data_IF_885630422062
#
_entry.id   IF_885630422062
#
_cell.length_a   1.000
_cell.length_b   1.000
_cell.length_c   1.000
_cell.angle_alpha   90.00
_cell.angle_beta   90.00
_cell.angle_gamma   90.00
#
_symmetry.space_group_name_H-M   'P 1'
#
loop_
_entity.id
_entity.type
_entity.pdbx_description
1 polymer ?
#
# COMPACT_ATOMS: atom_id res chain seq x y z
N UNK A 1 -28.19 -30.44 48.45
CA UNK A 1 -28.12 -29.06 47.27
C UNK A 1 -27.27 -29.50 47.24
N UNK A 2 -26.36 -30.27 46.32
CA UNK A 2 -25.35 -29.57 45.55
C UNK A 2 -25.18 -28.76 44.40
N UNK A 3 -24.94 -27.30 44.27
CA UNK A 3 -24.22 -26.84 43.57
C UNK A 3 -23.74 -27.21 42.59
N UNK A 4 -23.88 -27.07 41.16
CA UNK A 4 -23.43 -27.80 40.10
C UNK A 4 -23.09 -26.13 38.84
N UNK A 5 -21.50 -26.14 38.86
CA UNK A 5 -20.88 -25.43 38.07
C UNK A 5 -20.90 -25.80 36.73
N UNK A 6 -21.49 -24.83 36.38
CA UNK A 6 -21.40 -25.10 34.36
C UNK A 6 -20.20 -23.80 34.24
N UNK A 7 -19.26 -25.06 33.20
CA UNK A 7 -18.15 -24.56 32.56
C UNK A 7 -18.97 -23.23 31.58
N UNK A 8 -17.86 -22.46 31.92
CA UNK A 8 -17.67 -21.35 31.01
C UNK A 8 -18.00 -21.22 29.52
N UNK A 9 -18.76 -21.37 29.20
CA UNK A 9 -19.18 -21.60 27.54
C UNK A 9 -19.50 -20.43 27.10
N UNK A 10 -19.23 -18.67 27.66
CA UNK A 10 -19.61 -17.51 27.30
C UNK A 10 -18.18 -16.54 26.70
N UNK A 11 -17.23 -17.60 26.64
CA UNK A 11 -15.81 -16.94 26.81
C UNK A 11 -15.80 -17.70 24.75
N UNK A 12 -15.85 -18.40 24.19
CA UNK A 12 -15.74 -18.91 22.82
C UNK A 12 -16.16 -18.02 22.21
N UNK A 13 -17.57 -17.08 22.32
CA UNK A 13 -18.26 -16.10 21.62
C UNK A 13 -17.24 -14.75 21.14
N UNK A 14 -16.29 -14.58 21.77
CA UNK A 14 -15.49 -13.41 21.46
C UNK A 14 -14.40 -13.81 20.88
N UNK A 15 -14.13 -15.28 20.82
CA UNK A 15 -13.08 -15.24 19.69
C UNK A 15 -13.65 -15.46 18.41
N UNK A 16 -14.07 -14.66 17.71
CA UNK A 16 -14.61 -14.30 16.09
C UNK A 16 -14.21 -12.77 16.23
N UNK A 17 -13.05 -12.88 16.59
CA UNK A 17 -12.34 -11.32 16.00
C UNK A 17 -12.07 -11.84 14.32
N UNK A 18 -12.48 -11.32 13.51
CA UNK A 18 -12.23 -11.89 12.20
C UNK A 18 -10.88 -11.92 11.67
N UNK A 19 -10.24 -12.87 11.92
CA UNK A 19 -8.80 -13.01 11.13
C UNK A 19 -9.84 -12.57 9.22
N UNK A 20 -8.99 -11.51 9.39
CA UNK A 20 -8.79 -11.18 7.76
C UNK A 20 -7.94 -12.19 7.79
N UNK A 21 -8.40 -12.89 6.08
CA UNK A 21 -6.98 -14.10 5.98
C UNK A 21 -6.66 -13.27 5.10
N UNK A 22 -5.13 -13.78 5.11
CA UNK A 22 -4.41 -12.71 4.14
C UNK A 22 -4.40 -12.73 3.17
N UNK A 23 -5.31 -13.68 2.34
CA UNK A 23 -5.97 -13.39 1.18
C UNK A 23 -6.49 -11.49 0.94
N UNK A 24 -7.40 -11.71 2.18
CA UNK A 24 -8.35 -10.13 2.18
C UNK A 24 -7.30 -9.52 2.41
N UNK A 25 -6.00 -9.39 3.22
CA UNK A 25 -5.42 -8.13 3.53
C UNK A 25 -4.48 -8.28 2.13
N UNK A 26 -4.20 -9.01 1.18
CA UNK A 26 -3.41 -9.29 -0.17
C UNK A 26 -3.95 -8.34 -1.13
N UNK A 27 -5.35 -9.16 -1.16
CA UNK A 27 -6.10 -7.94 -2.18
C UNK A 27 -6.58 -6.53 -2.00
N UNK A 28 -6.28 -6.31 -0.53
CA UNK A 28 -6.91 -4.51 -0.37
C UNK A 28 -5.37 -3.60 -0.72
N UNK A 29 -4.45 -4.50 -0.32
CA UNK A 29 -3.24 -4.01 -0.54
C UNK A 29 -2.72 -3.98 -2.11
N UNK A 30 -3.35 -4.71 -2.79
CA UNK A 30 -3.13 -4.85 -4.14
C UNK A 30 -3.87 -3.51 -4.65
N UNK A 31 -4.61 -3.34 -4.59
CA UNK A 31 -5.58 -2.29 -4.98
C UNK A 31 -5.45 -1.34 -4.37
N UNK A 32 -4.70 -1.05 -3.50
CA UNK A 32 -4.22 0.70 -2.94
C UNK A 32 -2.84 0.87 -3.38
N UNK A 33 -1.91 -0.24 -4.02
CA UNK A 33 -0.41 -0.21 -4.78
C UNK A 33 -1.09 0.09 -6.02
N UNK A 34 -2.31 -0.51 -6.88
CA UNK A 34 -2.66 0.09 -8.07
C UNK A 34 -2.87 1.41 -8.18
N UNK A 35 -3.38 1.61 -7.17
CA UNK A 35 -3.95 3.14 -6.85
C UNK A 35 -2.90 4.21 -6.76
N UNK A 36 -1.91 3.89 -5.96
CA UNK A 36 -0.43 4.81 -6.02
C UNK A 36 0.46 4.55 -7.11
N UNK A 37 0.56 2.98 -7.79
CA UNK A 37 1.19 3.68 -9.26
C UNK A 37 0.35 4.54 -10.39
N UNK A 38 -0.90 4.32 -10.66
CA UNK A 38 -1.73 4.98 -10.86
C UNK A 38 -1.66 6.59 -10.56
N UNK A 39 -1.67 7.20 -9.35
CA UNK A 39 -0.76 8.14 -9.29
C UNK A 39 0.01 8.56 -9.54
N UNK A 40 1.21 7.79 -9.23
CA UNK A 40 2.54 8.17 -9.41
C UNK A 40 2.59 8.44 -11.19
N UNK A 41 1.81 7.37 -11.93
CA UNK A 41 1.83 7.87 -13.44
C UNK A 41 1.57 8.92 -13.60
N UNK A 42 0.37 9.54 -13.02
CA UNK A 42 -0.02 10.75 -12.87
C UNK A 42 0.22 12.08 -12.79
N UNK A 43 1.70 12.07 -11.84
CA UNK A 43 2.30 12.94 -11.04
C UNK A 43 3.73 12.64 -12.36
N UNK A 44 4.41 11.68 -12.84
CA UNK A 44 4.80 11.25 -13.66
C UNK A 44 4.51 12.61 -15.14
N UNK A 45 3.62 12.10 -15.49
CA UNK A 45 3.06 12.74 -16.81
C UNK A 45 2.74 14.48 -16.43
N UNK A 46 2.79 14.80 -15.53
CA UNK A 46 2.48 16.24 -14.93
C UNK A 46 3.73 16.67 -15.02
N UNK A 47 4.61 15.59 -14.05
CA UNK A 47 6.30 16.57 -14.52
C UNK A 47 6.85 16.48 -15.84
N UNK A 48 6.76 15.57 -16.45
CA UNK A 48 6.59 15.21 -18.37
C UNK A 48 6.25 16.75 -18.80
N UNK A 49 5.11 16.87 -18.54
CA UNK A 49 4.62 18.53 -19.22
C UNK A 49 5.16 20.09 -18.42
N UNK A 50 5.20 19.59 -17.12
CA UNK A 50 5.59 21.01 -16.40
C UNK A 50 7.14 20.89 -17.61
N UNK A 51 7.99 19.96 -17.63
CA UNK A 51 9.51 20.15 -18.25
C UNK A 51 9.14 20.80 -19.68
N UNK A 52 7.57 20.30 -20.40
CA UNK A 52 7.37 20.50 -22.06
C UNK A 52 7.62 22.16 -21.91
N UNK A 53 6.46 22.38 -21.38
CA UNK A 53 6.06 23.90 -21.02
C UNK A 53 7.47 24.78 -20.32
N UNK A 54 8.14 24.20 -19.65
CA UNK A 54 9.49 25.13 -19.13
C UNK A 54 9.90 25.51 -20.77
N UNK A 55 10.40 23.81 -21.49
CA UNK A 55 11.42 23.89 -22.47
C UNK A 55 10.69 25.28 -23.70
N UNK A 56 9.53 25.38 -23.29
CA UNK A 56 8.79 26.53 -24.24
C UNK A 56 8.74 27.72 -24.00
N UNK A 57 9.49 27.72 -22.91
CA UNK A 57 9.42 29.51 -22.74
C UNK A 57 8.33 30.23 -21.86
N UNK A 58 7.56 28.92 -21.42
CA UNK A 58 6.52 29.70 -20.01
C UNK A 58 7.12 29.29 -18.91
N UNK A 59 7.06 30.24 -17.61
CA UNK A 59 7.44 31.04 -16.53
C UNK A 59 7.04 29.35 -15.59
N UNK A 60 7.43 28.37 -16.02
CA UNK A 60 7.52 27.29 -14.73
C UNK A 60 9.03 27.69 -14.41
N UNK A 61 8.79 27.64 -12.76
CA UNK A 61 10.27 27.63 -12.33
C UNK A 61 11.01 26.47 -12.50
N UNK A 62 12.93 27.11 -12.81
CA UNK A 62 13.74 25.52 -12.59
C UNK A 62 13.38 24.70 -11.46
N UNK A 63 13.35 25.27 -10.23
CA UNK A 63 12.46 25.20 -8.54
C UNK A 63 11.86 23.92 -8.71
N UNK A 64 10.88 24.53 -9.47
CA UNK A 64 9.58 23.24 -9.29
C UNK A 64 9.93 21.69 -10.23
N UNK A 65 10.53 22.15 -11.59
CA UNK A 65 10.50 20.88 -12.04
C UNK A 65 11.61 19.89 -11.47
N UNK A 66 13.01 20.62 -11.05
CA UNK A 66 13.89 19.85 -10.00
C UNK A 66 13.44 19.16 -9.26
N UNK A 67 12.28 19.75 -8.10
CA UNK A 67 11.51 18.77 -6.98
C UNK A 67 10.90 17.90 -7.59
N UNK A 68 10.22 18.14 -8.58
CA UNK A 68 8.93 16.98 -9.14
C UNK A 68 9.76 15.93 -9.94
N UNK A 69 11.34 16.53 -10.27
CA UNK A 69 11.84 15.00 -10.69
C UNK A 69 12.41 14.33 -9.71
N UNK A 70 12.89 15.26 -8.81
CA UNK A 70 13.36 14.30 -7.48
C UNK A 70 12.60 13.44 -6.56
N UNK A 71 10.85 14.46 -6.54
CA UNK A 71 10.05 13.07 -6.16
C UNK A 71 9.30 12.06 -6.81
N UNK A 72 9.37 12.48 -7.91
CA UNK A 72 9.75 10.88 -8.91
C UNK A 72 10.55 9.90 -8.68
N UNK A 73 11.98 10.39 -8.99
CA UNK A 73 12.81 9.24 -8.47
C UNK A 73 12.49 8.61 -7.18
N UNK A 74 12.36 9.70 -6.04
CA UNK A 74 12.26 9.03 -4.89
C UNK A 74 11.12 7.68 -4.69
N UNK A 75 9.95 8.49 -5.30
CA UNK A 75 9.11 7.34 -5.35
C UNK A 75 8.60 6.53 -5.95
N UNK A 76 9.49 6.31 -7.40
CA UNK A 76 9.98 5.15 -7.76
C UNK A 76 11.04 3.92 -6.83
N UNK A 77 11.90 4.42 -6.22
CA UNK A 77 12.56 3.54 -5.66
C UNK A 77 11.79 3.07 -4.36
N UNK A 78 11.03 3.70 -3.79
CA UNK A 78 9.90 3.91 -2.64
C UNK A 78 8.72 2.71 -3.11
N UNK A 79 8.01 2.61 -4.48
CA UNK A 79 7.61 1.30 -5.27
C UNK A 79 8.09 0.55 -5.39
N UNK A 80 9.20 0.13 -5.39
CA UNK A 80 10.48 -1.07 -5.44
C UNK A 80 10.49 -1.68 -4.70
N UNK A 81 10.49 -0.54 -3.59
CA UNK A 81 10.98 -0.91 -1.96
C UNK A 81 8.90 -2.21 -1.43
N UNK A 82 8.68 -0.97 -1.45
CA UNK A 82 6.99 -1.80 -1.34
C UNK A 82 6.40 -2.80 -1.83
N UNK A 83 6.96 -3.21 -3.61
CA UNK A 83 6.56 -4.08 -4.17
C UNK A 83 7.37 -5.48 -3.63
N UNK A 84 9.12 -4.96 -3.51
CA UNK A 84 9.33 -6.63 -2.45
C UNK A 84 8.78 -6.56 -0.86
N UNK A 85 8.69 -6.05 -0.59
CA UNK A 85 7.78 -6.30 0.86
C UNK A 85 6.24 -6.82 0.87
N UNK A 86 5.80 -6.59 -0.28
CA UNK A 86 4.18 -6.96 -0.88
C UNK A 86 4.86 -8.86 -0.58
N UNK A 87 5.81 -9.22 -2.06
CA UNK A 87 6.01 -10.30 -2.16
C UNK A 87 6.65 -10.99 -1.07
N UNK A 88 7.17 -10.84 -0.15
CA UNK A 88 7.55 -11.27 1.45
C UNK A 88 6.77 -11.68 1.97
N UNK A 89 5.09 -10.47 2.56
CA UNK A 89 3.93 -10.58 2.95
C UNK A 89 3.12 -11.75 2.51
N UNK A 90 3.26 -11.86 1.20
CA UNK A 90 2.47 -13.03 0.49
C UNK A 90 3.17 -14.30 0.65
N UNK A 91 4.20 -14.11 0.65
CA UNK A 91 4.50 -15.44 0.70
C UNK A 91 5.15 -16.05 2.62
N UNK A 92 4.49 -14.85 3.01
CA UNK A 92 4.93 -15.19 4.73
C UNK A 92 3.36 -15.94 5.28
N UNK A 93 2.41 -15.12 4.87
CA UNK A 93 1.04 -15.39 4.84
C UNK A 93 0.60 -17.08 4.37
N UNK A 94 1.83 -17.49 3.60
CA UNK A 94 1.27 -18.82 2.86
C UNK A 94 2.32 -19.82 3.61
N UNK A 95 3.13 -19.58 4.67
CA UNK A 95 3.60 -20.49 5.06
C UNK A 95 3.30 -20.16 6.53
N UNK A 96 2.08 -19.44 7.14
CA UNK A 96 1.67 -19.47 7.95
C UNK A 96 -0.17 -21.01 8.26
N UNK A 97 -0.43 -20.55 7.01
CA UNK A 97 -1.46 -21.41 6.43
C UNK A 97 -0.97 -23.41 6.05
N UNK A 98 -0.01 -23.48 6.18
CA UNK A 98 0.72 -24.79 5.93
C UNK A 98 0.59 -25.54 6.88
#
# INVERSE_FOLDING_TARGET
NPVSFQPLQSISALSKSTATTGTELSQHFGQYLDSALNKLSTDKAESDKLTTDFLRGESVGVDQMLIAAEKVSLGLEFTVQVRNKMIEAYQEIMRMQM
#
